data_IF_998322523046
#
_entry.id   IF_998322523046
#
_cell.length_a   1.000
_cell.length_b   1.000
_cell.length_c   1.000
_cell.angle_alpha   90.00
_cell.angle_beta   90.00
_cell.angle_gamma   90.00
#
_symmetry.space_group_name_H-M   'P 1'
#
loop_
_entity.id
_entity.type
_entity.pdbx_description
1 polymer ?
#
# COMPACT_ATOMS: atom_id res chain seq x y z
N UNK A 1 25.96 -0.81 29.49
CA UNK A 1 26.97 -1.89 28.21
C UNK A 1 25.80 -3.09 27.90
N UNK A 2 25.51 -3.94 28.66
CA UNK A 2 24.25 -5.24 28.39
C UNK A 2 22.80 -4.67 27.73
N UNK A 3 22.33 -3.66 27.85
CA UNK A 3 20.74 -2.89 27.50
C UNK A 3 21.50 -2.47 26.04
N UNK A 4 22.89 -1.85 25.49
CA UNK A 4 23.20 -1.50 23.85
C UNK A 4 23.13 -2.45 23.24
N UNK A 5 23.98 -3.85 24.42
CA UNK A 5 24.35 -4.98 23.08
C UNK A 5 23.22 -5.64 22.94
N UNK A 6 21.90 -5.64 23.98
CA UNK A 6 21.10 -6.66 23.61
C UNK A 6 20.09 -5.39 22.47
N UNK A 7 19.86 -4.47 22.38
CA UNK A 7 19.15 -3.42 21.69
C UNK A 7 19.71 -3.71 20.29
N UNK A 8 20.99 -3.85 20.50
CA UNK A 8 21.66 -4.21 18.84
C UNK A 8 22.13 -5.27 18.00
N UNK A 9 21.80 -6.45 19.13
CA UNK A 9 21.29 -8.04 18.47
C UNK A 9 20.07 -7.69 18.15
N UNK A 10 19.10 -7.40 18.92
CA UNK A 10 17.39 -7.37 18.57
C UNK A 10 17.37 -6.62 17.06
N UNK A 11 18.37 -5.67 16.72
CA UNK A 11 17.91 -4.99 15.73
C UNK A 11 18.63 -5.60 14.75
N UNK A 12 19.70 -6.51 14.77
CA UNK A 12 20.53 -7.26 13.80
C UNK A 12 19.12 -8.47 13.37
N UNK A 13 18.82 -8.91 14.38
CA UNK A 13 17.80 -10.35 14.51
C UNK A 13 16.29 -9.58 13.45
N UNK A 14 16.00 -8.37 13.42
CA UNK A 14 15.17 -7.64 12.90
C UNK A 14 15.66 -7.65 11.78
N UNK A 15 16.62 -6.72 11.57
CA UNK A 15 17.09 -6.72 10.02
C UNK A 15 17.36 -8.08 9.43
N UNK A 16 17.73 -9.02 10.01
CA UNK A 16 17.90 -10.17 9.11
C UNK A 16 16.25 -10.54 8.19
N UNK A 17 15.19 -10.86 9.20
CA UNK A 17 13.75 -10.99 8.86
C UNK A 17 13.34 -10.15 8.05
N UNK A 18 13.33 -8.25 7.96
CA UNK A 18 12.59 -7.65 7.23
C UNK A 18 13.80 -7.59 5.79
N UNK A 19 14.97 -7.84 5.92
CA UNK A 19 15.89 -8.55 4.96
C UNK A 19 15.53 -9.21 3.70
N UNK A 20 15.06 -10.34 4.57
CA UNK A 20 14.57 -11.68 4.17
C UNK A 20 13.36 -10.87 3.32
N UNK A 21 12.28 -10.83 4.01
CA UNK A 21 11.13 -10.19 3.47
C UNK A 21 11.01 -9.37 2.08
N UNK A 22 12.35 -8.42 1.84
CA UNK A 22 12.22 -8.18 0.87
C UNK A 22 12.52 -8.88 -0.85
N UNK A 23 13.50 -9.64 -0.04
CA UNK A 23 14.78 -10.29 -1.15
C UNK A 23 13.47 -11.28 -2.34
N UNK A 24 14.18 -11.11 -3.68
CA UNK A 24 13.66 -12.06 -4.31
C UNK A 24 13.38 -13.58 -4.13
N UNK A 25 14.41 -14.06 -3.79
CA UNK A 25 14.60 -15.36 -3.52
C UNK A 25 13.54 -16.07 -2.78
N UNK A 26 12.93 -14.83 -1.34
CA UNK A 26 12.12 -15.03 -0.36
C UNK A 26 10.78 -14.88 -1.16
N UNK A 27 10.54 -14.65 -2.34
CA UNK A 27 9.17 -14.47 -3.05
C UNK A 27 9.14 -15.19 -4.18
N UNK A 28 10.15 -15.92 -4.74
CA UNK A 28 10.05 -16.52 -5.13
C UNK A 28 9.68 -18.36 -4.91
N UNK A 29 10.97 -18.62 -3.68
CA UNK A 29 10.79 -19.43 -3.11
C UNK A 29 9.04 -19.42 -2.56
N UNK A 30 8.63 -18.68 -1.77
CA UNK A 30 7.36 -19.02 -1.42
C UNK A 30 6.44 -19.31 -2.33
N UNK A 31 6.13 -18.39 -3.75
CA UNK A 31 5.52 -19.14 -4.95
C UNK A 31 5.89 -20.27 -4.92
N UNK A 32 6.89 -21.02 -5.47
CA UNK A 32 7.26 -22.31 -5.33
C UNK A 32 6.20 -23.49 -4.30
N UNK A 33 6.70 -22.91 -3.19
CA UNK A 33 5.97 -23.91 -2.15
C UNK A 33 4.65 -23.72 -2.05
N UNK A 34 3.90 -22.67 -2.08
CA UNK A 34 2.47 -22.21 -2.36
C UNK A 34 1.91 -23.13 -3.28
N UNK A 35 2.90 -23.09 -4.35
CA UNK A 35 2.36 -24.12 -5.74
C UNK A 35 1.99 -24.90 -5.72
N UNK A 36 3.10 -25.93 -4.70
CA UNK A 36 3.12 -27.48 -4.43
C UNK A 36 2.46 -27.67 -3.71
N UNK A 37 2.28 -27.15 -2.78
CA UNK A 37 1.23 -27.15 -1.87
C UNK A 37 -0.77 -26.78 -2.29
N UNK A 38 -0.92 -26.29 -3.45
CA UNK A 38 -1.90 -26.02 -4.26
C UNK A 38 -2.35 -27.38 -4.87
N UNK A 39 -1.48 -27.56 -5.39
CA UNK A 39 -1.19 -29.51 -6.41
C UNK A 39 -1.21 -30.53 -5.78
N UNK A 40 -0.50 -30.06 -4.56
CA UNK A 40 -0.65 -31.46 -3.32
C UNK A 40 -2.11 -31.73 -2.91
N UNK A 41 -2.99 -30.57 -2.63
CA UNK A 41 -4.21 -30.43 -2.18
C UNK A 41 -5.21 -30.38 -3.22
N UNK A 42 -5.14 -30.61 -4.33
CA UNK A 42 -5.87 -30.72 -5.05
C UNK A 42 -6.65 -29.69 -5.33
N UNK A 43 -5.98 -28.39 -4.91
CA UNK A 43 -6.97 -26.98 -4.95
C UNK A 43 -7.14 -26.46 -6.39
N UNK A 44 -8.02 -25.73 -6.84
CA UNK A 44 -8.18 -24.84 -7.87
C UNK A 44 -7.10 -23.01 -7.24
N UNK A 45 -7.44 -22.92 -8.61
CA UNK A 45 -6.94 -21.11 -8.86
C UNK A 45 -7.63 -20.51 -8.10
N UNK A 46 -7.70 -19.98 -6.96
CA UNK A 46 -8.29 -19.13 -6.07
C UNK A 46 -7.88 -17.98 -5.75
N UNK A 47 -8.88 -16.69 -6.03
CA UNK A 47 -8.77 -15.87 -6.01
C UNK A 47 -9.49 -15.19 -4.91
N UNK A 48 -9.10 -14.46 -3.62
CA UNK A 48 -9.69 -13.93 -2.67
C UNK A 48 -10.26 -12.24 -2.63
N UNK A 49 -11.58 -11.64 -3.24
CA UNK A 49 -11.37 -10.81 -3.47
C UNK A 49 -11.91 -9.99 -2.11
N UNK A 50 -11.49 -8.81 -1.25
CA UNK A 50 -12.27 -8.01 0.13
C UNK A 50 -12.64 -6.85 -0.40
N UNK A 51 -13.97 -7.20 -0.14
CA UNK A 51 -14.68 -5.84 -0.69
C UNK A 51 -15.19 -4.85 0.66
N UNK A 52 -14.74 -3.47 0.84
CA UNK A 52 -15.26 -3.02 2.05
C UNK A 52 -16.61 -1.46 1.55
N UNK A 53 -17.78 -1.84 1.77
CA UNK A 53 -18.51 -0.89 0.84
C UNK A 53 -18.23 0.78 1.35
N UNK A 54 -17.44 0.98 2.49
CA UNK A 54 -17.26 2.57 2.67
C UNK A 54 -16.32 3.04 1.89
N UNK A 55 -15.28 2.17 1.71
CA UNK A 55 -14.34 2.12 1.31
C UNK A 55 -13.60 2.48 -0.39
N UNK A 56 -13.15 3.72 -0.54
CA UNK A 56 -13.11 4.38 -2.04
C UNK A 56 -12.83 3.48 -3.59
N UNK A 57 -11.47 2.95 -2.30
CA UNK A 57 -10.62 1.62 -3.40
C UNK A 57 -11.60 0.39 -3.98
N UNK A 58 -11.97 0.23 -3.12
CA UNK A 58 -13.21 -1.34 -3.21
C UNK A 58 -13.94 -0.39 -4.18
N UNK A 59 -14.29 0.56 -3.99
CA UNK A 59 -15.84 0.83 -5.18
C UNK A 59 -15.18 0.80 -6.60
N UNK A 60 -13.24 1.38 -6.66
CA UNK A 60 -12.69 1.34 -7.89
C UNK A 60 -12.58 -0.30 -8.67
N UNK A 61 -12.03 -1.12 -7.47
CA UNK A 61 -11.56 -2.40 -7.35
C UNK A 61 -12.72 -3.37 -7.99
N UNK A 62 -14.04 -3.37 -7.52
CA UNK A 62 -14.80 -4.24 -8.11
C UNK A 62 -14.85 -4.09 -9.18
N UNK A 63 -15.55 -2.81 -9.74
CA UNK A 63 -15.33 -2.55 -11.14
C UNK A 63 -14.80 -3.03 -12.39
N UNK A 64 -13.84 -3.73 -11.92
CA UNK A 64 -12.55 -4.87 -12.71
C UNK A 64 -13.15 -6.33 -12.93
N UNK A 65 -13.59 -6.61 -11.86
CA UNK A 65 -14.33 -8.03 -11.64
C UNK A 65 -14.46 -8.81 -12.17
N UNK A 66 -15.36 -7.95 -13.47
CA UNK A 66 -15.98 -9.31 -14.40
C UNK A 66 -14.81 -9.49 -15.52
N UNK A 67 -14.06 -8.21 -15.96
CA UNK A 67 -12.94 -8.02 -17.14
C UNK A 67 -11.48 -9.20 -16.34
N UNK A 68 -11.71 -9.60 -15.02
CA UNK A 68 -10.84 -10.26 -14.29
C UNK A 68 -11.22 -11.87 -14.92
N UNK A 69 -12.40 -12.15 -14.24
CA UNK A 69 -13.20 -13.29 -14.60
C UNK A 69 -13.03 -13.78 -16.55
N UNK A 70 -12.93 -12.70 -16.95
CA UNK A 70 -13.47 -12.89 -18.34
C UNK A 70 -11.97 -13.75 -19.01
N UNK A 71 -11.03 -13.33 -18.70
CA UNK A 71 -9.52 -13.16 -18.90
C UNK A 71 -9.19 -14.12 -18.73
N UNK A 72 -9.14 -14.60 -17.15
CA UNK A 72 -8.27 -15.50 -16.25
C UNK A 72 -9.00 -16.57 -15.81
N UNK A 73 -8.76 -18.16 -15.91
CA UNK A 73 -9.17 -19.36 -15.70
C UNK A 73 -9.10 -19.11 -13.70
N UNK A 74 -9.64 -18.64 -13.53
CA UNK A 74 -10.02 -18.62 -11.77
C UNK A 74 -11.29 -18.73 -11.04
N UNK A 75 -11.18 -18.69 -9.56
CA UNK A 75 -11.97 -19.12 -8.62
C UNK A 75 -11.89 -17.91 -8.10
N UNK A 76 -13.11 -17.22 -8.40
CA UNK A 76 -13.02 -16.02 -7.38
C UNK A 76 -14.10 -16.16 -6.20
N UNK A 77 -13.52 -15.68 -5.14
CA UNK A 77 -14.18 -15.99 -3.96
C UNK A 77 -14.43 -14.31 -3.36
N UNK A 78 -15.75 -13.98 -3.47
CA UNK A 78 -15.57 -12.35 -2.67
C UNK A 78 -16.32 -12.27 -1.32
N UNK A 79 -14.87 -11.69 -0.68
CA UNK A 79 -15.67 -11.51 0.58
C UNK A 79 -16.29 -9.84 1.26
N UNK A 80 -17.27 -10.04 1.63
CA UNK A 80 -17.73 -8.51 2.58
C UNK A 80 -17.09 -8.46 4.05
N UNK A 81 -16.37 -7.15 3.88
CA UNK A 81 -15.14 -6.88 5.29
C UNK A 81 -15.83 -5.63 5.51
N UNK A 82 -15.42 -5.69 6.55
CA UNK A 82 -16.15 -4.18 7.84
C UNK A 82 -14.92 -3.29 7.94
N UNK A 83 -14.90 -1.79 8.25
CA UNK A 83 -13.83 -1.12 8.54
C UNK A 83 -12.37 -1.73 9.68
N UNK A 84 -11.46 -1.62 8.91
CA UNK A 84 -10.16 -1.81 9.89
C UNK A 84 -10.34 -1.14 11.20
N UNK A 85 -10.30 -1.49 12.13
CA UNK A 85 -9.63 -0.98 13.77
C UNK A 85 -8.64 -0.33 13.82
N UNK A 86 -7.64 -0.38 12.69
CA UNK A 86 -5.94 -0.09 12.79
C UNK A 86 -5.82 0.97 12.08
N UNK A 87 -7.21 1.71 11.60
CA UNK A 87 -6.77 3.41 11.03
C UNK A 87 -6.42 4.09 12.37
N UNK A 88 -5.50 5.15 12.10
CA UNK A 88 -5.59 6.30 13.18
C UNK A 88 -6.87 7.52 12.06
N UNK A 89 -6.78 8.03 12.36
CA UNK A 89 -7.83 9.38 12.17
C UNK A 89 -8.87 9.15 11.22
N UNK A 90 -9.72 8.38 11.40
CA UNK A 90 -10.21 7.59 10.80
C UNK A 90 -10.82 8.84 9.30
N UNK A 91 -11.73 9.69 9.80
CA UNK A 91 -12.53 10.93 9.19
C UNK A 91 -11.35 11.18 7.78
N UNK A 92 -10.15 11.69 8.30
CA UNK A 92 -9.49 12.04 7.77
C UNK A 92 -8.99 11.07 6.70
N UNK A 93 -8.51 10.05 6.93
CA UNK A 93 -8.41 8.65 6.03
C UNK A 93 -8.89 8.37 5.08
N UNK A 94 -10.45 8.59 5.47
CA UNK A 94 -11.43 8.25 4.28
C UNK A 94 -11.85 9.45 3.35
N UNK A 95 -11.74 10.80 3.56
CA UNK A 95 -11.78 11.49 3.24
C UNK A 95 -10.54 12.10 2.12
N UNK A 96 -9.26 11.47 2.62
CA UNK A 96 -8.31 11.83 1.26
C UNK A 96 -8.60 10.29 0.58
N UNK A 97 -8.47 9.19 1.13
CA UNK A 97 -8.93 7.84 0.24
C UNK A 97 -9.79 8.59 -0.60
N UNK A 98 -11.03 9.12 -0.75
CA UNK A 98 -11.99 9.79 -1.23
C UNK A 98 -11.71 10.94 -2.49
N UNK A 99 -10.98 11.62 -2.22
CA UNK A 99 -9.89 12.34 -2.72
C UNK A 99 -9.18 11.97 -3.98
N UNK A 100 -8.43 10.81 -3.45
CA UNK A 100 -7.10 10.10 -4.42
C UNK A 100 -8.12 9.54 -5.07
N UNK A 101 -8.94 8.26 -4.48
CA UNK A 101 -9.60 7.76 -5.45
C UNK A 101 -10.49 8.19 -6.86
N UNK A 102 -11.29 8.90 -6.89
CA UNK A 102 -12.12 10.30 -7.26
C UNK A 102 -11.05 10.61 -8.61
N UNK A 103 -9.27 11.31 -8.04
CA UNK A 103 -8.67 11.71 -8.90
C UNK A 103 -8.37 10.68 -9.52
N UNK A 104 -7.94 9.52 -9.31
CA UNK A 104 -7.00 8.44 -10.46
C UNK A 104 -8.05 7.79 -11.54
N UNK A 105 -9.60 7.39 -10.64
CA UNK A 105 -10.50 6.68 -11.66
C UNK A 105 -10.10 6.90 -13.19
N UNK A 106 -10.63 8.14 -13.76
CA UNK A 106 -10.34 8.05 -15.05
C UNK A 106 -8.67 7.72 -15.95
N UNK A 107 -8.06 7.55 -15.01
CA UNK A 107 -6.78 7.33 -15.13
C UNK A 107 -6.79 5.57 -15.64
N UNK A 108 -7.28 5.12 -14.75
CA UNK A 108 -7.46 3.47 -15.06
C UNK A 108 -9.03 3.29 -16.31
N UNK A 109 -9.64 3.88 -16.78
CA UNK A 109 -10.90 4.06 -16.96
C UNK A 109 -12.00 3.40 -16.32
N UNK A 110 -11.85 3.42 -15.01
CA UNK A 110 -12.94 3.65 -14.19
C UNK A 110 -13.84 4.14 -14.47
N UNK A 111 -15.35 4.26 -13.86
CA UNK A 111 -16.53 5.23 -13.26
C UNK A 111 -15.80 6.28 -12.13
N UNK A 112 -16.07 7.18 -12.11
CA UNK A 112 -15.48 8.12 -11.13
C UNK A 112 -16.71 7.64 -9.71
N UNK A 113 -16.18 7.76 -8.77
CA UNK A 113 -16.71 8.09 -7.13
C UNK A 113 -18.10 8.87 -7.32
N UNK A 114 -19.37 8.61 -6.88
CA UNK A 114 -20.28 9.40 -6.29
C UNK A 114 -19.40 11.21 -5.55
N UNK A 115 -20.33 11.80 -5.42
CA UNK A 115 -19.89 12.98 -4.82
C UNK A 115 -19.45 13.14 -3.58
N UNK A 116 -19.66 11.63 -3.06
CA UNK A 116 -19.91 11.84 -1.07
C UNK A 116 -19.59 10.56 -1.06
N UNK A 117 -19.03 9.98 0.42
CA UNK A 117 -19.21 8.74 0.92
C UNK A 117 -20.38 8.78 1.21
N UNK A 118 -20.61 6.86 0.92
CA UNK A 118 -22.06 6.95 1.77
C UNK A 118 -22.43 6.55 3.19
N UNK A 119 -23.67 6.77 2.89
CA UNK A 119 -24.15 6.48 4.70
C UNK A 119 -24.15 5.54 5.34
N UNK A 120 -24.14 5.42 6.77
CA UNK A 120 -23.45 4.49 7.60
C UNK A 120 -25.00 3.42 7.52
N UNK A 121 -26.13 4.41 7.13
CA UNK A 121 -27.61 3.53 6.96
C UNK A 121 -27.26 2.73 5.34
N UNK A 122 -26.80 3.09 4.10
CA UNK A 122 -26.69 2.78 3.09
C UNK A 122 -25.80 1.65 3.13
N UNK A 123 -24.76 1.99 4.11
CA UNK A 123 -23.85 0.45 4.45
C UNK A 123 -24.28 -0.35 5.01
N UNK A 124 -25.06 -0.24 5.98
CA UNK A 124 -25.33 -1.94 7.02
C UNK A 124 -26.59 -2.33 5.78
N UNK A 125 -27.37 -1.36 5.56
CA UNK A 125 -28.06 -1.96 4.32
C UNK A 125 -27.90 -3.15 3.30
N UNK A 126 -26.61 -2.60 2.56
CA UNK A 126 -26.00 -3.33 1.64
C UNK A 126 -24.85 -4.12 2.02
N UNK A 127 -24.22 -4.55 3.29
CA UNK A 127 -23.96 -5.23 4.08
C UNK A 127 -24.39 -6.33 4.36
N UNK A 128 -25.84 -6.07 4.67
CA UNK A 128 -26.99 -6.84 5.12
C UNK A 128 -27.05 -7.98 3.64
N UNK A 129 -27.20 -7.16 2.83
CA UNK A 129 -27.66 -7.87 2.22
C UNK A 129 -26.49 -8.83 0.93
N UNK A 130 -25.84 -8.23 1.15
CA UNK A 130 -24.41 -9.10 0.50
C UNK A 130 -23.86 -10.14 1.19
N UNK A 131 -23.87 -10.37 2.87
CA UNK A 131 -23.65 -11.49 3.75
C UNK A 131 -24.34 -12.14 3.39
N UNK A 132 -25.75 -12.41 3.15
CA UNK A 132 -26.67 -12.99 3.15
C UNK A 132 -26.70 -14.26 1.73
N UNK A 133 -25.65 -13.70 1.05
CA UNK A 133 -24.98 -14.49 -0.37
C UNK A 133 -24.12 -15.82 0.07
N UNK A 134 -24.69 -16.93 0.08
CA UNK A 134 -23.40 -17.64 0.58
C UNK A 134 -22.38 -18.29 -0.67
N UNK A 135 -22.99 -17.90 -1.90
CA UNK A 135 -21.74 -17.61 -3.07
C UNK A 135 -22.04 -16.10 -3.68
N UNK A 136 -21.65 -15.42 -3.19
CA UNK A 136 -21.69 -13.97 -3.70
C UNK A 136 -21.14 -13.46 -4.60
N UNK A 137 -21.77 -13.66 -6.16
CA UNK A 137 -21.56 -13.14 -7.60
C UNK A 137 -21.09 -11.72 -7.62
N UNK A 138 -20.05 -11.24 -8.38
CA UNK A 138 -19.79 -10.09 -8.70
C UNK A 138 -20.72 -8.81 -9.47
N UNK A 139 -21.93 -9.58 -10.37
CA UNK A 139 -22.70 -8.97 -10.37
C UNK A 139 -23.71 -8.18 -9.70
N UNK A 140 -24.17 -8.69 -8.21
CA UNK A 140 -24.37 -8.42 -7.21
C UNK A 140 -23.87 -7.21 -6.89
N UNK A 141 -22.61 -7.82 -6.32
CA UNK A 141 -21.81 -7.36 -5.60
C UNK A 141 -21.67 -5.28 -6.03
N UNK A 142 -21.39 -5.59 -7.61
CA UNK A 142 -21.10 -4.42 -7.96
C UNK A 142 -22.43 -3.58 -8.13
N UNK A 143 -23.63 -4.26 -8.20
CA UNK A 143 -25.03 -3.81 -8.36
C UNK A 143 -25.37 -2.84 -6.68
N UNK A 144 -25.01 -3.84 -5.88
CA UNK A 144 -25.42 -3.37 -4.52
C UNK A 144 -24.41 -2.38 -4.33
N UNK A 145 -23.00 -2.46 -4.42
CA UNK A 145 -22.04 -1.00 -4.29
C UNK A 145 -22.27 -0.10 -5.06
N UNK A 146 -22.89 0.10 -6.28
CA UNK A 146 -23.53 1.41 -6.94
C UNK A 146 -24.60 1.79 -6.16
N UNK A 147 -25.50 1.10 -5.59
CA UNK A 147 -26.61 2.02 -4.61
C UNK A 147 -26.26 2.26 -3.71
N UNK A 148 -25.53 1.96 -2.64
CA UNK A 148 -25.15 2.16 -1.38
C UNK A 148 -24.23 3.18 -1.68
N UNK A 149 -23.19 3.94 -2.76
CA UNK A 149 -22.60 4.47 -2.99
C UNK A 149 -23.47 6.05 -3.41
N UNK A 150 -24.49 5.68 -4.33
CA UNK A 150 -25.62 6.34 -4.76
C UNK A 150 -26.71 6.96 -3.39
N UNK A 151 -26.29 5.84 -2.08
CA UNK A 151 -27.61 6.60 -1.07
C UNK A 151 -29.20 6.07 -1.39
N UNK A 152 -29.59 5.22 -2.21
CA UNK A 152 -30.64 4.54 -2.64
C UNK A 152 -30.95 3.85 -1.99
N UNK A 153 -31.29 4.29 -0.47
CA UNK A 153 -32.11 3.81 0.74
C UNK A 153 -33.19 2.98 0.63
N UNK A 154 -34.24 3.73 -0.12
CA UNK A 154 -35.47 3.05 -0.50
C UNK A 154 -35.42 2.01 -1.09
N UNK A 155 -34.12 1.79 -1.85
CA UNK A 155 -34.23 0.37 -2.98
C UNK A 155 -33.27 -1.06 -2.33
N UNK A 156 -32.53 -0.18 -1.20
CA UNK A 156 -31.69 -1.14 -0.34
C UNK A 156 -32.63 -1.89 0.84
N UNK A 157 -33.40 -0.85 1.67
CA UNK A 157 -34.47 -1.36 2.05
C UNK A 157 -35.44 -2.82 1.35
N UNK A 158 -35.87 -2.45 0.72
CA UNK A 158 -36.80 -3.29 -0.23
C UNK A 158 -35.94 -4.85 -0.79
N UNK A 159 -34.66 -4.74 -1.06
CA UNK A 159 -33.54 -5.80 -1.24
C UNK A 159 -33.74 -6.48 0.43
N UNK A 160 -33.16 -5.53 0.98
CA UNK A 160 -33.08 -6.27 2.33
C UNK A 160 -34.12 -6.77 3.40
N UNK A 161 -35.53 -6.52 2.66
CA UNK A 161 -36.65 -7.21 3.24
C UNK A 161 -36.61 -8.45 3.90
N UNK A 162 -36.22 -9.37 3.45
CA UNK A 162 -35.90 -10.54 3.48
C UNK A 162 -34.78 -11.29 4.18
N UNK A 163 -33.46 -10.68 4.22
CA UNK A 163 -32.37 -11.40 4.53
C UNK A 163 -32.56 -11.00 6.41
N UNK A 164 -31.56 -12.41 6.92
CA UNK A 164 -31.12 -12.11 8.22
C UNK A 164 -29.93 -11.29 8.82
N UNK A 165 -29.84 -10.91 10.28
CA UNK A 165 -29.11 -9.83 10.61
C UNK A 165 -27.36 -11.19 10.44
N UNK A 166 -26.30 -10.72 10.24
CA UNK A 166 -25.05 -11.44 9.60
C UNK A 166 -24.14 -10.73 10.21
N UNK A 167 -24.05 -10.58 11.52
CA UNK A 167 -22.86 -10.09 11.80
C UNK A 167 -21.61 -10.79 12.33
N UNK A 168 -22.38 -12.34 12.52
CA UNK A 168 -21.29 -13.35 12.65
C UNK A 168 -20.19 -13.28 11.01
N UNK A 169 -20.75 -13.44 10.30
CA UNK A 169 -20.48 -13.60 8.69
C UNK A 169 -19.08 -12.75 8.73
N UNK A 170 -19.78 -11.61 9.00
CA UNK A 170 -18.57 -10.03 8.56
C UNK A 170 -17.41 -10.05 9.86
N UNK A 171 -17.35 -11.10 10.81
CA UNK A 171 -16.57 -10.92 11.46
C UNK A 171 -15.36 -12.01 10.65
N UNK A 172 -16.11 -13.19 10.46
CA UNK A 172 -15.45 -14.39 10.13
C UNK A 172 -14.41 -13.70 8.81
N UNK A 173 -15.06 -12.95 8.16
CA UNK A 173 -14.91 -12.77 6.92
C UNK A 173 -13.47 -11.23 7.13
N UNK A 174 -13.67 -10.45 8.43
CA UNK A 174 -12.44 -9.79 8.89
C UNK A 174 -11.49 -10.86 9.10
N UNK A 175 -11.58 -11.96 10.32
CA UNK A 175 -10.86 -12.77 10.46
C UNK A 175 -9.60 -13.39 9.29
N UNK A 176 -10.71 -13.94 8.55
CA UNK A 176 -10.06 -14.27 6.77
C UNK A 176 -9.22 -13.45 6.53
N UNK A 177 -9.66 -11.89 6.35
CA UNK A 177 -8.41 -11.00 5.45
C UNK A 177 -7.70 -10.73 6.30
N UNK A 178 -7.27 -10.86 7.76
CA UNK A 178 -6.31 -10.63 8.48
C UNK A 178 -5.24 -11.92 8.80
N UNK A 179 -5.94 -13.53 8.53
CA UNK A 179 -5.64 -13.90 8.61
C UNK A 179 -4.24 -13.98 7.03
N UNK A 180 -5.15 -13.87 5.88
CA UNK A 180 -4.55 -13.51 5.04
C UNK A 180 -3.77 -12.77 4.91
N UNK A 181 -3.29 -11.78 5.54
CA UNK A 181 -2.38 -10.81 6.23
C UNK A 181 -2.20 -9.75 5.40
N UNK A 182 -3.98 -9.22 5.51
CA UNK A 182 -4.18 -7.49 5.19
C UNK A 182 -4.95 -7.48 6.08
N UNK A 183 -5.46 -5.81 5.86
CA UNK A 183 -6.16 -4.90 6.45
C UNK A 183 -7.45 -4.21 6.10
N UNK A 184 -6.95 -3.69 4.96
CA UNK A 184 -7.91 -2.95 3.83
C UNK A 184 -8.77 -3.77 2.95
N UNK A 185 -9.91 -3.09 2.53
CA UNK A 185 -10.66 -3.25 1.33
C UNK A 185 -10.21 -3.51 0.24
N UNK A 186 -10.57 -3.53 -1.15
CA UNK A 186 -10.06 -3.33 -2.49
C UNK A 186 -9.11 -4.16 -2.44
N UNK A 187 -8.54 -5.62 -1.84
CA UNK A 187 -7.52 -6.12 -2.00
C UNK A 187 -8.16 -7.68 -2.68
N UNK A 188 -6.90 -8.38 -3.56
CA UNK A 188 -6.97 -9.34 -4.00
C UNK A 188 -6.23 -10.25 -3.45
N UNK A 189 -5.99 -11.19 -3.26
CA UNK A 189 -5.52 -12.44 -2.55
C UNK A 189 -5.20 -13.68 -3.17
N UNK A 190 -4.02 -14.15 -3.71
CA UNK A 190 -3.81 -15.01 -4.50
C UNK A 190 -2.28 -15.97 -4.01
N UNK A 191 -2.85 -17.11 -3.10
CA UNK A 191 -1.41 -17.79 -2.64
C UNK A 191 -0.40 -17.14 -1.85
N UNK A 192 -0.78 -16.62 -0.87
CA UNK A 192 -0.27 -15.93 -0.30
C UNK A 192 0.40 -14.93 -0.43
N UNK A 193 -0.06 -13.82 -1.52
CA UNK A 193 0.48 -12.67 -2.14
C UNK A 193 -0.95 -11.79 -1.76
N UNK A 194 -1.05 -10.32 -1.57
CA UNK A 194 -1.73 -9.32 -1.54
C UNK A 194 -1.46 -8.37 -2.54
N UNK A 195 -2.49 -7.82 -2.92
CA UNK A 195 -3.02 -6.66 -4.14
C UNK A 195 -3.72 -5.96 -3.67
N UNK A 196 -3.11 -4.46 -3.34
CA UNK A 196 -4.17 -3.78 -2.29
C UNK A 196 -4.27 -2.54 -3.80
N UNK A 197 -5.97 -2.54 -4.19
CA UNK A 197 -6.06 -1.59 -5.24
C UNK A 197 -6.05 -1.47 -6.77
N UNK A 198 -6.27 -0.89 -7.85
CA UNK A 198 -6.79 -1.08 -8.96
C UNK A 198 -5.08 -1.03 -9.39
N UNK A 199 -3.89 -0.54 -8.90
CA UNK A 199 -2.62 -0.09 -9.06
C UNK A 199 -1.82 -1.07 -9.49
N UNK A 200 -2.67 -2.35 -8.48
CA UNK A 200 -1.64 -3.51 -8.18
C UNK A 200 -2.16 -4.83 -9.01
N UNK A 201 -2.91 -4.81 -9.64
CA UNK A 201 -3.74 -5.57 -10.59
C UNK A 201 -3.06 -6.21 -11.59
N UNK A 202 -2.22 -5.34 -11.93
CA UNK A 202 -0.78 -5.61 -12.86
C UNK A 202 -0.10 -6.69 -12.78
N UNK A 203 0.34 -6.81 -11.11
CA UNK A 203 1.25 -7.85 -10.74
C UNK A 203 0.33 -8.93 -10.73
N UNK A 204 -1.15 -9.19 -10.52
CA UNK A 204 -2.02 -10.33 -10.10
C UNK A 204 -2.27 -10.60 -11.63
N UNK A 205 -1.87 -9.93 -12.39
CA UNK A 205 -2.18 -10.54 -13.75
C UNK A 205 -1.00 -11.24 -14.29
N UNK A 206 0.45 -10.50 -14.17
CA UNK A 206 1.57 -11.14 -14.16
C UNK A 206 1.99 -12.66 -13.29
N UNK A 207 1.38 -12.43 -12.10
CA UNK A 207 1.59 -13.88 -11.71
C UNK A 207 0.44 -15.07 -12.37
N UNK A 208 -0.92 -14.74 -12.59
CA UNK A 208 -1.45 -15.43 -13.53
C UNK A 208 -1.03 -15.93 -14.81
N UNK A 209 -0.69 -14.91 -15.19
CA UNK A 209 -0.07 -15.07 -16.66
C UNK A 209 1.10 -16.39 -16.81
N UNK A 210 1.90 -16.22 -15.86
CA UNK A 210 2.94 -16.91 -15.46
C UNK A 210 2.65 -18.58 -15.06
N UNK A 211 1.75 -18.47 -14.16
CA UNK A 211 0.70 -19.79 -14.54
C UNK A 211 0.00 -20.51 -15.50
N UNK A 212 0.05 -19.56 -16.49
CA UNK A 212 -0.51 -19.76 -18.05
C UNK A 212 -1.94 -20.18 -17.85
N UNK A 213 -2.76 -19.13 -17.22
CA UNK A 213 -4.34 -19.20 -16.52
C UNK A 213 -4.92 -18.31 -17.52
N UNK A 214 -4.63 -17.61 -18.47
CA UNK A 214 -5.16 -16.71 -19.62
C UNK A 214 -5.99 -17.54 -20.51
N UNK A 215 -7.22 -17.10 -20.74
CA UNK A 215 -8.23 -17.16 -21.68
C UNK A 215 -8.36 -16.95 -22.85
N UNK A 216 -7.65 -15.67 -23.33
CA UNK A 216 -7.74 -14.61 -24.17
C UNK A 216 -6.01 -13.88 -23.91
N UNK A 217 -6.38 -12.48 -25.43
CA UNK A 217 -4.69 -12.55 -25.00
C UNK A 217 -5.46 -10.84 -24.43
N UNK A 218 -6.38 -10.57 -24.02
CA UNK A 218 -6.79 -9.33 -23.31
C UNK A 218 -6.03 -9.30 -22.13
N UNK A 219 -5.79 -7.86 -21.44
CA UNK A 219 -4.86 -7.74 -20.44
C UNK A 219 -6.33 -6.55 -19.47
N UNK A 220 -6.04 -6.23 -18.22
CA UNK A 220 -7.13 -5.27 -17.66
C UNK A 220 -6.34 -4.06 -17.71
N UNK A 221 -4.54 -4.79 -17.96
CA UNK A 221 -3.97 -3.04 -18.00
C UNK A 221 -4.26 -2.15 -17.27
N UNK A 222 -4.55 -2.04 -15.59
CA UNK A 222 -4.62 -0.78 -15.04
C UNK A 222 -3.36 -1.01 -13.84
N UNK A 223 -2.26 -0.98 -14.37
CA UNK A 223 -0.70 -1.17 -13.90
C UNK A 223 -0.84 0.44 -14.06
N UNK A 224 0.41 0.89 -13.32
CA UNK A 224 0.40 2.41 -12.77
C UNK A 224 1.19 2.75 -14.26
N UNK A 225 0.13 3.96 -14.95
CA UNK A 225 0.98 4.57 -16.16
C UNK A 225 1.68 5.69 -15.48
N UNK A 226 3.15 5.49 -16.21
CA UNK A 226 4.29 6.39 -16.36
C UNK A 226 3.85 7.91 -17.03
N UNK A 227 3.39 8.80 -15.94
CA UNK A 227 3.48 9.66 -17.05
C UNK A 227 4.11 10.05 -17.10
N UNK A 228 4.18 10.13 -18.59
CA UNK A 228 4.75 11.12 -19.49
C UNK A 228 5.11 12.70 -19.54
N UNK A 229 6.42 12.62 -19.46
CA UNK A 229 6.96 14.48 -19.18
C UNK A 229 5.56 15.14 -20.00
N UNK A 230 4.79 16.13 -19.75
CA UNK A 230 4.40 17.12 -20.69
C UNK A 230 5.52 17.83 -21.45
N UNK A 231 5.03 18.60 -22.50
CA UNK A 231 5.87 19.59 -23.19
C UNK A 231 6.41 20.47 -22.03
N UNK A 232 7.17 21.44 -22.30
CA UNK A 232 7.78 22.26 -21.42
C UNK A 232 6.94 22.98 -21.02
N UNK A 233 6.74 22.61 -19.29
CA UNK A 233 5.66 23.24 -18.67
C UNK A 233 6.25 24.45 -18.29
N UNK A 234 5.83 25.71 -18.85
CA UNK A 234 6.20 27.09 -18.51
C UNK A 234 4.91 27.36 -18.16
N UNK A 235 5.67 27.56 -16.30
CA UNK A 235 4.64 28.12 -15.34
C UNK A 235 5.33 29.90 -14.68
N UNK A 236 4.31 31.04 -14.96
CA UNK A 236 4.79 32.03 -14.70
C UNK A 236 5.48 32.29 -12.77
N UNK A 237 4.76 31.28 -12.48
CA UNK A 237 5.24 31.50 -10.34
C UNK A 237 5.71 29.76 -10.26
N UNK A 238 6.43 29.84 -9.44
CA UNK A 238 7.30 28.69 -8.96
C UNK A 238 6.18 27.73 -7.91
N UNK A 239 6.05 26.68 -8.17
CA UNK A 239 4.89 26.00 -7.74
C UNK A 239 5.78 25.13 -6.34
N UNK A 240 4.87 24.81 -5.00
CA UNK A 240 5.35 24.45 -3.86
C UNK A 240 5.08 23.07 -3.79
N UNK A 241 5.89 22.19 -3.82
CA UNK A 241 5.95 20.97 -3.51
C UNK A 241 5.91 20.75 -2.05
N UNK A 242 5.31 20.37 -0.64
CA UNK A 242 5.68 19.95 0.39
C UNK A 242 5.60 18.31 0.87
N UNK A 243 6.77 18.38 1.03
CA UNK A 243 7.23 16.25 1.30
C UNK A 243 7.03 16.42 2.41
N UNK A 244 6.68 15.28 3.01
CA UNK A 244 6.50 15.06 4.64
C UNK A 244 7.27 12.93 4.60
N UNK A 245 8.38 13.19 4.71
CA UNK A 245 9.03 11.88 4.47
C UNK A 245 9.08 11.43 5.74
N UNK A 246 8.98 9.58 6.18
CA UNK A 246 9.32 9.26 7.21
C UNK A 246 10.47 8.72 7.23
N UNK A 247 11.24 8.71 8.01
CA UNK A 247 12.62 7.35 8.29
C UNK A 247 12.27 6.00 8.16
N UNK A 248 11.10 5.43 8.95
CA UNK A 248 11.07 4.18 8.92
C UNK A 248 10.10 4.06 7.89
N UNK A 249 9.35 4.58 7.02
CA UNK A 249 8.52 4.51 5.61
C UNK A 249 9.19 3.76 4.88
N UNK A 250 9.06 2.57 4.19
CA UNK A 250 9.85 2.13 2.56
C UNK A 250 9.24 2.37 1.51
N UNK A 251 7.83 2.97 1.56
CA UNK A 251 7.16 3.51 0.34
C UNK A 251 7.77 5.43 0.11
N UNK A 252 8.26 6.23 1.88
CA UNK A 252 8.69 7.20 1.09
C UNK A 252 10.03 7.09 0.48
N UNK A 253 11.13 6.11 1.29
CA UNK A 253 12.16 5.58 0.27
C UNK A 253 11.94 5.63 -1.14
N UNK A 254 11.68 4.44 -2.21
CA UNK A 254 11.05 4.44 -2.97
C UNK A 254 10.53 5.72 -4.06
N UNK A 255 10.16 6.78 -3.09
CA UNK A 255 9.18 7.66 -3.74
C UNK A 255 9.87 8.43 -4.28
N UNK A 256 11.90 9.03 -2.95
CA UNK A 256 12.58 9.96 -3.08
C UNK A 256 12.88 10.25 -4.76
N UNK A 257 13.73 9.19 -5.37
CA UNK A 257 13.93 9.69 -7.02
C UNK A 257 12.77 10.28 -8.04
N UNK A 258 11.64 9.92 -7.85
CA UNK A 258 10.32 10.63 -8.30
C UNK A 258 10.49 12.25 -7.88
N UNK A 259 10.29 12.85 -6.40
CA UNK A 259 10.31 13.62 -5.91
C UNK A 259 11.58 14.60 -6.50
N UNK A 260 12.68 13.82 -6.79
CA UNK A 260 13.70 14.60 -6.41
C UNK A 260 13.72 14.94 -8.51
N UNK A 261 13.01 14.07 -9.38
CA UNK A 261 13.00 14.20 -10.85
C UNK A 261 11.98 15.15 -10.70
N UNK A 262 10.90 15.36 -10.14
CA UNK A 262 9.97 16.57 -10.13
C UNK A 262 10.51 18.05 -10.37
N UNK A 263 11.44 18.38 -8.54
CA UNK A 263 12.55 19.21 -8.86
C UNK A 263 13.21 19.69 -10.14
N UNK A 264 13.56 18.66 -10.34
CA UNK A 264 14.47 18.77 -11.59
C UNK A 264 14.10 18.98 -12.95
N UNK A 265 12.60 18.52 -13.40
CA UNK A 265 12.05 18.55 -14.54
C UNK A 265 10.62 19.53 -14.31
N UNK A 266 10.54 20.40 -13.60
CA UNK A 266 9.21 21.21 -13.46
C UNK A 266 9.43 22.51 -12.49
N UNK A 267 8.92 23.60 -13.01
CA UNK A 267 8.90 24.47 -11.78
C UNK A 267 8.79 24.49 -10.66
N UNK A 268 9.32 23.72 -10.04
CA UNK A 268 8.25 23.11 -8.10
C UNK A 268 9.85 22.85 -7.37
N UNK A 269 9.62 24.29 -6.62
CA UNK A 269 10.24 24.10 -5.18
C UNK A 269 9.76 22.64 -4.44
N UNK A 270 11.01 21.69 -3.70
CA UNK A 270 10.80 20.86 -2.61
C UNK A 270 10.48 21.59 -1.61
N UNK A 271 9.50 21.28 -0.24
CA UNK A 271 10.23 21.65 0.67
C UNK A 271 9.94 20.34 1.22
N UNK A 272 11.23 20.10 1.96
CA UNK A 272 10.94 18.37 3.28
C UNK A 272 10.85 18.97 4.37
N UNK A 273 9.38 18.54 4.82
CA UNK A 273 9.00 18.47 5.95
C UNK A 273 9.17 17.01 6.73
N UNK A 274 9.90 16.66 7.64
CA UNK A 274 10.19 15.42 7.98
C UNK A 274 9.22 15.00 9.24
N UNK A 275 8.69 13.75 9.27
CA UNK A 275 7.67 13.37 9.97
C UNK A 275 7.99 12.42 10.65
N UNK A 276 7.95 11.81 12.36
CA UNK A 276 8.64 11.29 13.28
C UNK A 276 7.71 9.59 12.72
N UNK A 277 8.47 8.79 13.04
CA UNK A 277 7.93 7.26 12.23
C UNK A 277 6.67 7.26 13.41
N UNK A 278 5.85 6.15 12.80
CA UNK A 278 4.57 5.99 13.45
C UNK A 278 4.57 5.46 14.71
N UNK A 279 5.65 4.14 14.85
CA UNK A 279 6.01 3.72 15.47
C UNK A 279 6.17 4.52 17.43
N UNK A 280 7.43 5.61 16.42
CA UNK A 280 7.85 6.41 17.75
C UNK A 280 6.64 7.68 18.33
N UNK A 281 5.42 7.60 17.39
CA UNK A 281 4.26 8.46 17.67
C UNK A 281 3.12 7.48 18.28
N UNK A 282 3.80 6.44 19.19
CA UNK A 282 2.78 4.95 19.42
C UNK A 282 1.90 5.05 18.94
N UNK A 283 1.91 4.99 17.94
CA UNK A 283 0.93 4.39 16.85
C UNK A 283 1.20 3.05 16.67
N UNK A 284 0.53 2.26 16.61
CA UNK A 284 0.47 0.51 16.62
C UNK A 284 0.57 0.07 15.27
N UNK A 285 1.63 -0.65 14.61
CA UNK A 285 1.62 -1.13 13.43
C UNK A 285 1.43 -2.93 13.48
N UNK A 286 0.33 -3.77 13.40
CA UNK A 286 0.44 -4.93 13.42
C UNK A 286 1.48 -5.53 12.72
N UNK A 287 1.93 -6.97 12.90
CA UNK A 287 2.85 -7.62 12.07
C UNK A 287 2.77 -7.87 10.84
N UNK A 288 1.53 -8.08 10.25
CA UNK A 288 0.59 -8.88 9.33
C UNK A 288 0.81 -7.17 8.17
N UNK A 289 0.61 -6.16 8.50
CA UNK A 289 0.27 -4.58 8.33
C UNK A 289 1.93 -4.56 7.76
N UNK A 290 2.58 -4.37 8.57
CA UNK A 290 4.10 -3.83 8.58
C UNK A 290 4.78 -5.17 7.51
N UNK A 291 4.59 -6.61 7.42
CA UNK A 291 5.08 -7.48 6.64
C UNK A 291 4.23 -7.17 5.06
N UNK A 292 3.01 -6.70 4.81
CA UNK A 292 2.82 -6.12 3.88
C UNK A 292 3.17 -5.16 3.19
N UNK A 293 3.46 -3.91 3.79
CA UNK A 293 3.86 -2.73 3.36
C UNK A 293 5.68 -3.16 2.49
N UNK A 294 6.53 -4.01 3.62
CA UNK A 294 7.72 -4.26 3.17
C UNK A 294 7.50 -5.04 1.82
N UNK A 295 6.79 -6.33 2.00
CA UNK A 295 6.56 -6.88 0.58
C UNK A 295 6.22 -6.46 -0.47
N UNK A 296 5.52 -5.59 -0.39
CA UNK A 296 4.52 -4.43 -1.32
C UNK A 296 5.80 -3.66 -1.91
N UNK A 297 6.57 -2.64 -1.12
CA UNK A 297 7.24 -1.87 -1.13
C UNK A 297 8.45 -2.15 -2.18
N UNK A 298 8.68 -3.89 -2.14
CA UNK A 298 9.63 -4.70 -2.63
C UNK A 298 9.42 -4.91 -4.39
N UNK A 299 8.26 -5.20 -4.16
CA UNK A 299 7.27 -5.36 -5.75
C UNK A 299 7.55 -3.95 -6.11
N UNK A 300 7.31 -2.48 -5.57
CA UNK A 300 7.40 -1.81 -6.73
C UNK A 300 9.21 -1.18 -6.92
N UNK A 301 9.67 -1.61 -5.79
CA UNK A 301 10.69 -1.08 -5.75
C UNK A 301 11.73 -2.17 -7.36
N UNK A 302 11.67 -3.28 -7.15
CA UNK A 302 11.96 -3.95 -8.13
C UNK A 302 11.35 -3.40 -9.74
N UNK A 303 10.01 -3.24 -10.23
CA UNK A 303 9.54 -2.15 -11.08
C UNK A 303 10.42 -1.65 -11.37
N UNK A 304 11.08 -0.67 -10.30
CA UNK A 304 11.24 1.13 -10.50
C UNK A 304 12.69 0.79 -11.02
N UNK A 305 13.30 -0.19 -10.30
CA UNK A 305 14.78 -0.34 -10.63
C UNK A 305 15.45 0.03 -9.59
N UNK A 306 14.77 0.50 -8.24
CA UNK A 306 15.50 0.93 -7.45
C UNK A 306 15.58 -0.64 -6.07
N UNK A 307 16.78 0.00 -5.76
CA UNK A 307 17.72 -1.02 -4.99
C UNK A 307 17.06 -1.42 -3.68
N UNK A 308 16.27 -2.19 -2.99
CA UNK A 308 15.77 -2.68 -1.23
C UNK A 308 16.55 -3.70 -0.58
N UNK A 309 17.06 -3.33 0.19
CA UNK A 309 17.64 -4.64 0.97
C UNK A 309 18.65 -4.81 1.07
N UNK A 310 20.33 -4.82 2.34
CA UNK A 310 19.60 -5.61 3.20
C UNK A 310 18.98 -4.09 4.15
N UNK A 311 18.15 -4.08 5.41
CA UNK A 311 17.32 -3.38 5.79
C UNK A 311 18.13 -3.38 7.17
N UNK A 312 18.51 -2.08 7.89
CA UNK A 312 18.73 -1.86 9.28
C UNK A 312 17.45 -0.75 10.07
N UNK A 313 16.22 -0.93 10.37
CA UNK A 313 15.12 -0.02 10.65
C UNK A 313 16.38 0.96 11.69
N UNK A 314 15.54 2.09 11.37
CA UNK A 314 16.26 3.16 11.80
C UNK A 314 15.49 3.69 13.24
N UNK A 315 14.39 3.22 13.46
CA UNK A 315 13.35 3.25 14.50
C UNK A 315 14.69 3.78 16.29
N UNK A 316 13.94 4.41 16.77
CA UNK A 316 14.96 4.55 18.40
C UNK A 316 16.00 5.64 17.59
N UNK A 317 16.60 5.63 19.16
CA UNK A 317 17.97 6.62 18.93
C UNK A 317 19.23 6.98 17.35
N UNK A 318 18.27 6.13 16.41
CA UNK A 318 18.79 6.19 15.25
C UNK A 318 18.75 7.27 14.35
N UNK A 319 16.94 7.42 14.55
CA UNK A 319 15.54 8.45 14.16
C UNK A 319 16.44 9.53 14.82
N UNK A 320 16.14 9.56 16.32
CA UNK A 320 16.24 10.64 17.16
C UNK A 320 17.52 11.99 16.53
N UNK A 321 18.57 10.99 16.31
CA UNK A 321 19.85 11.56 15.82
C UNK A 321 19.82 12.50 14.53
N UNK A 322 19.23 11.48 13.91
CA UNK A 322 19.18 11.85 12.48
C UNK A 322 18.67 13.30 12.51
N UNK A 323 17.68 12.79 12.86
CA UNK A 323 16.63 14.30 12.95
C UNK A 323 16.71 15.53 13.68
N UNK A 324 17.88 15.23 14.67
CA UNK A 324 18.16 16.28 15.40
C UNK A 324 18.81 17.03 14.41
N UNK A 325 19.71 16.66 13.49
CA UNK A 325 20.85 17.09 12.81
C UNK A 325 19.89 18.21 11.31
N UNK A 326 18.88 17.70 10.86
CA UNK A 326 17.77 17.97 9.89
C UNK A 326 17.29 19.47 9.48
N UNK A 327 16.95 20.27 11.10
CA UNK A 327 16.81 21.35 10.98
C UNK A 327 18.39 22.70 10.13
N UNK A 328 19.11 22.08 10.73
CA UNK A 328 20.83 22.63 10.28
C UNK A 328 21.01 22.25 9.03
N UNK A 329 20.77 21.25 8.91
CA UNK A 329 21.09 20.58 7.05
C UNK A 329 20.26 21.30 6.64
N UNK A 330 19.42 21.50 6.61
CA UNK A 330 18.14 22.01 5.70
C UNK A 330 18.38 23.65 5.41
N UNK A 331 18.82 24.38 6.69
CA UNK A 331 18.86 25.72 6.72
C UNK A 331 20.05 25.80 5.47
N UNK A 332 20.77 24.85 4.80
CA UNK A 332 21.76 25.28 4.12
C UNK A 332 20.88 24.13 2.75
N UNK A 333 20.37 24.48 2.34
CA UNK A 333 19.66 23.89 1.30
C UNK A 333 19.62 22.24 1.31
N UNK A 334 20.32 21.69 2.13
CA UNK A 334 20.55 20.09 1.78
C UNK A 334 19.87 19.00 2.25
N UNK A 335 18.37 19.36 2.49
CA UNK A 335 17.54 18.89 4.01
C UNK A 335 16.84 17.61 2.82
N UNK A 336 16.62 17.66 1.27
CA UNK A 336 15.91 16.75 0.63
C UNK A 336 16.89 15.39 0.50
N UNK A 337 18.30 15.57 0.09
CA UNK A 337 19.59 14.78 -0.12
C UNK A 337 19.81 14.45 1.39
N UNK A 338 19.64 14.59 2.40
CA UNK A 338 20.57 14.53 3.54
C UNK A 338 19.32 13.28 3.82
N UNK A 339 18.01 13.75 3.68
CA UNK A 339 17.01 12.80 4.04
C UNK A 339 17.30 11.17 3.14
N UNK A 340 17.02 11.51 1.62
CA UNK A 340 17.40 10.25 0.71
C UNK A 340 18.59 9.51 1.09
N UNK A 341 20.01 10.05 0.97
CA UNK A 341 21.14 8.84 2.08
C UNK A 341 20.75 8.74 3.15
N UNK A 342 20.38 8.85 4.34
CA UNK A 342 19.55 8.32 5.33
C UNK A 342 18.77 7.29 5.00
N UNK A 343 17.51 7.15 4.37
CA UNK A 343 16.99 6.23 3.83
C UNK A 343 17.31 5.30 2.95
N UNK A 344 18.19 5.94 2.09
CA UNK A 344 19.10 4.59 1.22
C UNK A 344 19.78 4.03 2.18
N UNK A 345 20.76 4.58 2.81
CA UNK A 345 21.77 3.81 3.87
C UNK A 345 20.85 3.01 4.81
N UNK A 346 19.50 3.16 5.07
CA UNK A 346 18.43 2.18 6.00
C UNK A 346 18.12 1.04 5.35
N UNK A 347 17.80 1.15 3.77
CA UNK A 347 16.91 0.43 3.77
C UNK A 347 17.64 -0.49 1.98
N UNK A 348 18.34 -0.17 1.52
CA UNK A 348 19.65 -0.53 0.82
C UNK A 348 20.66 -0.72 0.90
N UNK A 349 21.56 -0.24 1.75
CA UNK A 349 22.75 -0.96 2.73
C UNK A 349 22.99 -1.51 3.51
N UNK A 350 21.67 -1.53 4.39
CA UNK A 350 22.04 -2.36 5.73
C UNK A 350 22.79 -1.73 7.04
N UNK A 351 22.39 0.05 7.05
CA UNK A 351 23.73 0.98 7.74
C UNK A 351 23.26 1.50 8.86
N UNK A 352 23.45 1.54 10.33
CA UNK A 352 22.85 1.98 11.05
C UNK A 352 23.23 3.61 11.22
N UNK A 353 22.45 4.26 10.55
CA UNK A 353 22.32 5.99 10.41
C UNK A 353 22.53 6.93 11.42
N UNK A 354 22.10 6.32 12.97
CA UNK A 354 22.20 6.78 14.38
C UNK A 354 23.85 6.91 14.50
N UNK A 355 25.10 5.95 13.80
CA UNK A 355 26.22 6.11 14.66
C UNK A 355 26.77 7.33 13.83
N UNK A 356 27.64 8.05 15.13
CA UNK A 356 28.15 9.36 14.50
C UNK A 356 29.20 9.30 13.72
N UNK A 357 29.96 8.28 13.37
CA UNK A 357 31.26 8.50 12.31
C UNK A 357 30.17 8.28 11.01
N UNK A 358 29.01 7.54 11.00
CA UNK A 358 28.17 7.71 9.55
C UNK A 358 27.60 9.05 9.57
N UNK A 359 26.89 9.55 10.42
CA UNK A 359 26.25 11.02 9.98
C UNK A 359 27.56 12.15 9.87
N UNK A 360 28.90 11.82 10.51
CA UNK A 360 29.68 12.83 10.27
C UNK A 360 30.65 12.47 8.61
N UNK A 361 30.37 11.65 8.14
CA UNK A 361 30.50 11.09 6.67
C UNK A 361 29.65 12.10 5.83
N UNK A 362 28.19 11.43 6.00
CA UNK A 362 26.94 12.22 5.08
C UNK A 362 27.00 13.47 5.47
N UNK A 363 27.55 13.97 6.30
CA UNK A 363 27.37 16.18 6.61
C UNK A 363 28.51 16.20 5.62
N UNK A 364 29.77 15.73 5.67
CA UNK A 364 30.58 15.68 4.89
C UNK A 364 30.51 15.62 3.44
N UNK A 365 30.18 14.60 2.97
CA UNK A 365 29.50 14.25 1.34
C UNK A 365 28.52 15.24 1.11
N UNK A 366 27.69 15.86 1.60
CA UNK A 366 26.37 16.83 1.21
C UNK A 366 27.74 18.56 1.57
N UNK A 367 28.55 18.35 1.31
CA UNK A 367 29.54 19.51 1.25
C UNK A 367 29.66 20.00 2.67
N UNK A 368 29.37 19.87 3.99
CA UNK A 368 28.96 20.62 4.79
C UNK A 368 29.55 20.29 6.47
N UNK A 369 30.64 21.43 6.70
CA UNK A 369 31.08 21.40 8.06
C UNK A 369 30.52 21.13 9.05
N UNK A 370 30.90 19.65 9.69
CA UNK A 370 30.36 18.98 10.68
C UNK A 370 31.03 19.81 12.34
N UNK A 371 32.10 21.09 12.11
CA UNK A 371 31.76 21.51 13.75
C UNK A 371 31.37 23.05 13.72
N UNK A 372 30.55 23.04 12.88
CA UNK A 372 29.46 24.11 13.15
C UNK A 372 28.12 23.84 13.28
#
# INVERSE_FOLDING_TARGET
MISKIRNFLTRKVGSKVLTKWVSEEYLLNNREEREKNRISENRGHEVYYFHQLKDPYSYLACQTLSELLDIYNINLKILVVGEPNIIHEPDMFYEYCFDDASSIASNYGLNTLPSKLPSSSAIKLGERILLNEENLGHDLLIRITEKVWSNEIKELEELSKHTQEVENHLEENNLKRKTLGHYQGGVFHYEGENYWGVDRLSYLEDRLEALSLKKNDNTINKGPKMIRRPSPFEHEEELILEFFPSLNSPYTYISFERVKQIESDYPVRVITKPVLPMLMRNMEIPSYKGKYILTDTAREARRLGIKIGPILSPLGKPAERAYSLFPWVNSHGKGLDYMYELMKSSFADGVDIGEKKYLKNLIKSLDLNWKE
#
